data_IF_582812234138
#
_entry.id   IF_582812234138
#
_cell.length_a   1.000
_cell.length_b   1.000
_cell.length_c   1.000
_cell.angle_alpha   90.00
_cell.angle_beta   90.00
_cell.angle_gamma   90.00
#
_symmetry.space_group_name_H-M   'P 1'
#
loop_
_entity.id
_entity.type
_entity.pdbx_description
1 polymer ?
#
# COMPACT_ATOMS: atom_id res chain seq x y z
N UNK A 1 -10.56 2.03 -7.91
CA UNK A 1 -10.18 2.56 -6.98
C UNK A 1 -8.63 2.46 -7.57
N UNK A 2 -7.21 2.35 -7.51
CA UNK A 2 -6.29 2.56 -8.18
C UNK A 2 -5.14 2.55 -6.91
N UNK A 3 -4.41 1.95 -6.10
CA UNK A 3 -3.91 2.57 -5.00
C UNK A 3 -2.77 1.81 -4.53
N UNK A 4 -1.04 2.41 -4.09
CA UNK A 4 -0.31 1.85 -4.06
C UNK A 4 -0.52 1.48 -2.10
N UNK A 5 -0.46 0.36 -1.48
CA UNK A 5 -0.23 0.30 0.10
C UNK A 5 1.10 0.17 0.53
N UNK A 6 1.27 1.24 1.48
CA UNK A 6 3.06 1.13 1.80
C UNK A 6 2.90 -0.34 3.05
N UNK A 7 4.61 -0.50 2.69
CA UNK A 7 4.83 -2.07 3.55
C UNK A 7 4.50 -1.98 4.89
N UNK A 8 4.13 -0.77 5.55
CA UNK A 8 4.04 -0.51 7.12
C UNK A 8 2.29 -0.68 6.93
N UNK A 9 1.38 -0.31 6.22
CA UNK A 9 0.11 -0.47 6.42
C UNK A 9 0.04 -2.19 6.48
N UNK A 10 0.63 -2.88 5.51
CA UNK A 10 0.99 -4.44 5.26
C UNK A 10 0.89 -4.77 6.88
N UNK A 11 2.03 -4.84 7.27
CA UNK A 11 2.43 -5.07 8.79
C UNK A 11 1.47 -4.74 9.89
N UNK A 12 1.15 -3.42 9.63
CA UNK A 12 0.12 -3.01 10.62
C UNK A 12 -1.17 -3.83 10.48
N UNK A 13 -1.91 -4.75 9.49
CA UNK A 13 -2.60 -4.83 9.11
C UNK A 13 -2.85 -6.87 9.42
N UNK A 14 -1.60 -6.93 9.78
CA UNK A 14 -1.48 -8.33 10.01
C UNK A 14 -1.08 -8.24 11.53
N UNK A 15 -0.34 -7.15 12.02
CA UNK A 15 -0.67 -6.89 13.77
C UNK A 15 -1.90 -6.52 14.18
N UNK A 16 -2.64 -6.26 13.90
CA UNK A 16 -4.05 -5.57 13.99
C UNK A 16 -5.32 -5.73 13.65
N UNK A 17 -5.61 -7.27 13.53
CA UNK A 17 -6.76 -7.44 12.70
C UNK A 17 -7.91 -6.32 13.55
N UNK A 18 -8.88 -6.36 12.47
CA UNK A 18 -10.19 -5.20 12.59
C UNK A 18 -9.60 -3.51 12.51
N UNK A 19 -8.39 -3.46 12.79
CA UNK A 19 -7.60 -1.65 13.19
C UNK A 19 -8.18 -1.20 11.40
N UNK A 20 -7.87 0.13 11.15
CA UNK A 20 -7.55 0.78 10.02
C UNK A 20 -6.64 0.13 8.61
N UNK A 21 -5.42 0.00 9.05
CA UNK A 21 -4.89 -0.92 8.37
C UNK A 21 -5.23 -2.03 7.72
N UNK A 22 -6.33 -3.14 8.45
CA UNK A 22 -6.91 -4.60 8.35
C UNK A 22 -8.01 -3.91 6.99
N UNK A 23 -8.58 -2.60 7.60
CA UNK A 23 -9.67 -2.46 6.98
C UNK A 23 -9.23 -1.75 5.34
N UNK A 24 -8.47 -1.29 5.16
CA UNK A 24 -7.94 -0.91 4.20
C UNK A 24 -7.55 -2.48 3.18
N UNK A 25 -6.93 -3.62 3.43
CA UNK A 25 -6.48 -4.52 3.27
C UNK A 25 -7.76 -5.64 2.78
N UNK A 26 -9.09 -5.60 3.78
CA UNK A 26 -10.63 -5.98 3.41
C UNK A 26 -10.62 -5.23 2.52
N UNK A 27 -10.63 -4.01 1.59
CA UNK A 27 -11.00 -3.90 0.72
C UNK A 27 -10.31 -3.72 -0.57
N UNK A 28 -8.89 -3.97 -0.33
CA UNK A 28 -8.21 -4.48 -1.11
C UNK A 28 -8.69 -6.39 -1.38
N UNK A 29 -8.69 -6.82 -0.56
CA UNK A 29 -9.48 -8.65 -0.92
C UNK A 29 -11.07 -8.31 -1.11
N UNK A 30 -11.49 -7.44 -0.69
CA UNK A 30 -12.72 -6.85 -1.90
C UNK A 30 -12.98 -6.44 -3.23
N UNK A 31 -12.10 -6.14 -3.86
CA UNK A 31 -11.44 -5.65 -4.81
C UNK A 31 -12.27 -4.01 -4.91
N UNK A 32 -12.48 -3.65 -3.90
CA UNK A 32 -13.25 -1.88 -3.90
C UNK A 32 -11.45 -1.05 -4.49
N UNK A 33 -10.85 -1.57 -3.71
CA UNK A 33 -9.36 -1.06 -3.79
C UNK A 33 -8.40 -2.32 -4.72
N UNK A 34 -7.77 -1.60 -6.38
CA UNK A 34 -7.06 -2.22 -6.85
C UNK A 34 -6.11 -2.16 -6.34
N UNK A 35 -4.62 -2.80 -5.81
CA UNK A 35 -3.75 -2.54 -5.53
C UNK A 35 -2.79 -2.19 -6.60
N UNK A 36 -1.98 -1.27 -6.59
CA UNK A 36 -1.08 -1.44 -7.77
C UNK A 36 0.60 -1.71 -7.12
N UNK A 37 1.36 -2.52 -7.56
CA UNK A 37 2.52 -3.52 -7.04
C UNK A 37 3.34 -3.15 -8.10
N UNK A 38 4.56 -3.31 -8.08
CA UNK A 38 5.63 -3.56 -8.57
C UNK A 38 6.84 -4.71 -8.37
N UNK A 39 7.92 -4.98 -9.17
CA UNK A 39 8.61 -6.00 -8.30
C UNK A 39 9.48 -5.63 -7.33
N UNK A 40 10.10 -4.23 -7.64
CA UNK A 40 10.54 -3.69 -6.43
C UNK A 40 9.51 -3.55 -4.52
N UNK A 41 8.19 -2.78 -5.03
CA UNK A 41 7.63 -3.17 -4.02
C UNK A 41 7.20 -4.41 -3.83
N UNK A 42 6.74 -5.04 -4.44
CA UNK A 42 6.57 -7.04 -4.15
C UNK A 42 7.87 -7.35 -3.49
N UNK A 43 9.33 -7.07 -3.66
CA UNK A 43 10.20 -7.45 -3.44
C UNK A 43 10.43 -6.96 -1.50
N UNK A 44 10.32 -5.52 -1.74
CA UNK A 44 10.06 -5.02 -0.18
C UNK A 44 9.25 -5.75 0.52
N UNK A 45 8.08 -5.92 -0.01
CA UNK A 45 6.84 -6.74 1.13
C UNK A 45 7.33 -8.34 1.50
N UNK A 46 8.04 -9.02 0.83
CA UNK A 46 8.79 -10.30 1.09
C UNK A 46 9.68 -10.11 2.10
N UNK A 47 10.44 -9.22 2.02
CA UNK A 47 11.44 -8.59 2.99
C UNK A 47 11.88 -8.33 3.94
N UNK A 48 10.05 -7.23 4.35
CA UNK A 48 9.72 -6.49 5.21
C UNK A 48 8.90 -8.33 6.01
N UNK A 49 8.35 -8.76 5.57
CA UNK A 49 7.02 -9.23 6.51
C UNK A 49 7.39 -10.73 6.64
N UNK A 50 8.61 -10.89 6.15
CA UNK A 50 9.41 -12.27 6.54
C UNK A 50 10.76 -12.08 7.86
N UNK A 51 10.73 -11.14 7.87
CA UNK A 51 11.73 -10.93 9.28
C UNK A 51 10.87 -10.91 10.82
N UNK A 52 11.90 -11.49 11.04
CA UNK A 52 11.36 -12.92 12.45
C UNK A 52 10.94 -11.68 13.40
N UNK A 53 11.74 -10.98 13.77
CA UNK A 53 11.39 -9.51 14.53
C UNK A 53 10.14 -9.19 14.44
N UNK A 54 9.42 -9.38 13.60
CA UNK A 54 7.85 -8.43 14.09
C UNK A 54 6.74 -9.64 13.62
N UNK A 55 7.24 -10.96 14.41
CA UNK A 55 6.30 -12.05 14.66
C UNK A 55 5.12 -12.31 13.72
N UNK A 56 5.09 -12.31 12.49
CA UNK A 56 4.01 -12.08 12.16
C UNK A 56 3.38 -14.01 11.77
N UNK A 57 2.21 -14.08 11.58
CA UNK A 57 2.04 -16.01 11.56
C UNK A 57 2.40 -15.84 9.52
N UNK A 58 3.18 -16.95 9.54
CA UNK A 58 3.64 -17.20 8.59
C UNK A 58 2.68 -17.70 6.94
N UNK A 59 1.48 -17.96 7.37
CA UNK A 59 0.90 -18.37 6.86
C UNK A 59 -0.18 -17.13 6.32
N UNK A 60 -0.52 -16.22 7.28
CA UNK A 60 -1.40 -14.97 7.11
C UNK A 60 -0.21 -14.26 5.48
N UNK A 61 1.36 -14.26 6.44
CA UNK A 61 2.29 -13.95 5.31
C UNK A 61 2.42 -14.07 3.81
N UNK A 62 2.36 -15.49 3.77
CA UNK A 62 2.44 -16.11 2.53
C UNK A 62 1.11 -15.79 1.78
N UNK A 63 -0.11 -16.09 2.25
CA UNK A 63 -1.51 -15.38 1.66
C UNK A 63 -1.40 -13.65 1.02
N UNK A 64 -0.98 -12.93 1.99
CA UNK A 64 -0.74 -11.57 1.69
C UNK A 64 0.19 -11.57 0.35
N UNK A 65 1.26 -12.61 0.43
CA UNK A 65 2.47 -11.69 -0.30
C UNK A 65 1.83 -12.67 -1.74
N UNK A 66 0.85 -13.62 -1.73
CA UNK A 66 0.63 -14.21 -3.25
C UNK A 66 -0.56 -13.34 -3.66
N UNK A 67 -1.79 -12.92 -2.91
CA UNK A 67 -2.25 -12.14 -3.33
C UNK A 67 -1.51 -10.81 -3.78
N UNK A 68 -1.11 -10.11 -3.44
CA UNK A 68 -0.78 -9.16 -4.16
C UNK A 68 0.19 -9.25 -5.31
N UNK A 69 1.15 -10.61 -5.23
CA UNK A 69 1.82 -11.10 -6.28
C UNK A 69 0.99 -11.31 -7.63
N UNK A 70 -0.07 -11.53 -7.64
CA UNK A 70 -1.52 -11.23 -8.72
C UNK A 70 -1.85 -9.98 -9.33
N UNK A 71 -1.40 -9.01 -8.74
CA UNK A 71 -1.45 -7.41 -9.22
C UNK A 71 0.42 -6.94 -10.05
N UNK A 72 0.81 -7.98 -10.01
CA UNK A 72 2.23 -7.33 -10.43
C UNK A 72 2.07 -6.58 -11.40
N UNK A 73 1.94 -5.14 -12.33
CA UNK A 73 2.52 -4.81 -13.32
C UNK A 73 3.64 -4.50 -13.31
N UNK A 74 4.65 -4.61 -15.26
CA UNK A 74 5.62 -4.64 -15.17
C UNK A 74 5.53 -3.28 -15.39
N UNK A 75 6.36 -2.57 -14.43
CA UNK A 75 6.27 -0.75 -14.18
C UNK A 75 8.22 -0.85 -14.87
N UNK A 76 8.03 -0.14 -15.94
CA UNK A 76 9.64 0.70 -15.84
C UNK A 76 10.52 0.87 -14.46
N UNK A 77 11.54 1.31 -14.48
CA UNK A 77 12.16 1.34 -13.30
C UNK A 77 11.64 3.27 -13.05
N UNK A 78 10.36 2.95 -12.67
CA UNK A 78 10.37 4.76 -12.20
C UNK A 78 10.69 5.62 -11.55
N UNK A 79 11.16 6.60 -12.12
CA UNK A 79 11.78 7.75 -11.45
C UNK A 79 10.73 9.00 -11.20
N UNK A 80 10.03 9.39 -10.70
CA UNK A 80 9.11 10.61 -10.36
C UNK A 80 9.84 11.76 -9.99
N UNK A 81 10.00 12.85 -10.90
CA UNK A 81 10.36 13.99 -10.56
C UNK A 81 9.81 14.73 -9.58
N UNK A 82 9.46 14.27 -8.92
CA UNK A 82 8.69 14.77 -7.41
C UNK A 82 10.49 14.15 -6.13
N UNK A 83 10.51 15.22 -5.26
CA UNK A 83 11.67 15.36 -4.15
C UNK A 83 10.70 14.38 -2.87
N UNK A 84 11.57 13.32 -2.72
CA UNK A 84 10.51 12.14 -1.64
C UNK A 84 11.09 12.68 -0.24
N UNK A 85 11.25 13.56 0.58
CA UNK A 85 11.37 14.06 1.82
C UNK A 85 12.36 12.65 2.80
N UNK A 86 12.41 11.64 2.41
CA UNK A 86 12.41 10.53 2.97
C UNK A 86 13.49 9.07 1.66
N UNK A 87 14.70 9.83 1.74
CA UNK A 87 15.33 8.81 0.27
C UNK A 87 14.72 6.90 0.82
N UNK A 88 14.40 6.50 1.43
CA UNK A 88 13.82 4.71 1.40
C UNK A 88 12.09 4.72 0.87
N UNK A 89 11.92 5.78 0.66
CA UNK A 89 10.17 5.74 0.86
C UNK A 89 10.33 6.11 -1.09
N UNK A 90 11.43 6.70 -1.43
CA UNK A 90 10.74 7.01 -2.55
C UNK A 90 10.26 5.91 -3.45
N UNK A 91 10.56 4.48 -3.57
CA UNK A 91 10.55 3.59 -4.13
C UNK A 91 9.15 3.76 -4.44
N UNK A 92 8.21 3.62 -2.99
CA UNK A 92 6.65 3.56 -3.01
C UNK A 92 6.08 4.80 -3.58
N UNK A 93 6.23 5.83 -3.96
CA UNK A 93 5.97 7.21 -4.60
C UNK A 93 6.39 6.68 -5.94
N UNK A 94 7.20 6.29 -6.41
CA UNK A 94 7.60 5.72 -7.93
C UNK A 94 6.58 4.68 -8.66
N UNK A 95 6.85 3.66 -7.86
CA UNK A 95 5.65 2.68 -8.13
C UNK A 95 4.07 3.46 -8.03
N UNK A 96 3.63 4.08 -7.63
CA UNK A 96 2.57 5.10 -7.17
C UNK A 96 2.11 5.78 -8.37
N UNK A 97 2.82 6.75 -8.84
CA UNK A 97 2.98 7.26 -10.17
C UNK A 97 2.86 6.77 -11.26
N UNK A 98 4.43 5.57 -11.45
CA UNK A 98 4.52 4.91 -13.03
C UNK A 98 3.53 3.87 -13.02
N UNK A 99 2.96 3.07 -11.51
CA UNK A 99 1.43 2.20 -11.98
C UNK A 99 0.24 2.70 -11.78
N UNK A 100 -0.24 4.37 -12.12
CA UNK A 100 -1.29 5.01 -12.67
C UNK A 100 -2.03 4.99 -11.13
N UNK A 101 -1.77 5.20 -9.94
CA UNK A 101 -2.27 5.27 -8.37
C UNK A 101 -2.85 6.42 -8.30
N UNK A 102 -4.17 6.06 -8.15
CA UNK A 102 -5.14 7.40 -7.58
C UNK A 102 -4.61 8.06 -5.93
N UNK A 103 -4.22 6.76 -5.26
CA UNK A 103 -4.14 6.77 -3.57
C UNK A 103 -2.71 6.17 -3.49
N UNK A 104 -1.89 7.24 -2.57
CA UNK A 104 -1.22 6.59 -1.66
C UNK A 104 -1.25 6.56 -0.13
N UNK A 105 -1.45 4.75 0.09
CA UNK A 105 -1.87 4.47 2.12
C UNK A 105 -0.48 4.42 3.13
N UNK A 106 -0.25 5.19 3.26
CA UNK A 106 0.42 5.22 4.24
C UNK A 106 0.47 5.46 6.08
N UNK A 107 1.19 4.83 6.82
CA UNK A 107 1.55 5.57 8.06
C UNK A 107 2.46 6.36 8.39
N UNK A 108 2.96 6.85 7.63
CA UNK A 108 4.13 7.86 7.92
C UNK A 108 3.98 8.57 6.34
N UNK A 109 3.34 9.37 6.27
CA UNK A 109 2.43 10.61 6.00
C UNK A 109 4.25 11.65 5.61
N UNK A 110 4.98 12.18 6.72
CA UNK A 110 5.80 12.75 6.44
C UNK A 110 7.19 12.50 5.71
N UNK A 111 6.87 11.24 5.52
CA UNK A 111 8.25 10.19 4.41
C UNK A 111 7.90 10.92 2.99
N UNK A 112 6.45 11.45 2.75
CA UNK A 112 6.28 11.95 1.15
C UNK A 112 6.11 13.42 1.16
N UNK A 113 5.70 13.71 -0.07
CA UNK A 113 5.25 15.37 -0.02
C UNK A 113 4.15 15.54 0.15
N UNK A 114 4.05 16.67 0.68
CA UNK A 114 2.50 17.13 0.95
C UNK A 114 1.26 17.24 -0.11
N UNK A 115 1.77 17.55 -1.56
CA UNK A 115 1.04 17.48 -2.32
C UNK A 115 1.97 17.02 -3.70
N UNK A 116 1.39 15.61 -4.11
CA UNK A 116 1.88 14.82 -5.71
C UNK A 116 0.38 15.34 -6.83
N UNK A 117 0.32 15.95 -7.76
CA UNK A 117 -0.58 16.17 -8.98
C UNK A 117 -1.11 14.93 -8.96
N UNK A 118 -2.39 14.71 -9.02
CA UNK A 118 -3.17 13.46 -9.47
C UNK A 118 -2.99 11.85 -8.41
N UNK A 119 -2.40 12.56 -7.44
CA UNK A 119 -1.51 11.39 -6.48
C UNK A 119 -2.44 11.84 -5.21
N UNK A 120 -3.65 11.18 -4.11
CA UNK A 120 -3.55 11.61 -3.01
C UNK A 120 -2.88 10.56 -2.05
N UNK A 121 -2.41 11.00 -0.86
CA UNK A 121 -1.64 10.50 -0.13
C UNK A 121 -2.09 10.48 1.16
N UNK A 122 -2.16 9.25 1.90
CA UNK A 122 -3.33 9.44 2.81
C UNK A 122 -2.64 8.87 4.12
N UNK A 123 -3.60 8.46 5.42
CA UNK A 123 -3.75 7.25 6.09
C UNK A 123 -4.34 6.39 5.74
N UNK A 124 -4.10 5.35 6.68
CA UNK A 124 -5.00 4.21 7.06
C UNK A 124 -6.77 4.46 7.51
N UNK A 125 -6.26 5.38 8.49
CA UNK A 125 -7.49 5.58 8.98
C UNK A 125 -8.76 6.72 8.22
N UNK A 126 -7.98 7.70 7.28
CA UNK A 126 -8.70 8.34 6.64
C UNK A 126 -9.32 7.42 5.92
N UNK A 127 -8.45 6.78 4.81
CA UNK A 127 -9.31 5.91 3.67
C UNK A 127 -10.22 4.92 4.11
N UNK A 128 -10.07 4.16 5.34
CA UNK A 128 -11.19 3.56 5.78
C UNK A 128 -12.40 4.16 6.39
N UNK A 129 -12.06 5.76 7.05
CA UNK A 129 -13.37 6.34 6.80
C UNK A 129 -14.08 6.90 5.63
N UNK A 130 -13.29 6.84 4.90
CA UNK A 130 -13.52 7.44 3.37
C UNK A 130 -14.48 5.83 3.04
N UNK A 131 -14.24 4.81 2.95
CA UNK A 131 -15.16 3.51 2.12
C UNK A 131 -15.92 3.41 3.00
N UNK A 132 -16.47 3.57 4.33
CA UNK A 132 -17.16 3.69 5.30
C UNK A 132 -18.69 4.09 4.75
N UNK A 133 -18.38 5.74 4.24
CA UNK A 133 -19.13 6.62 3.85
C UNK A 133 -19.95 6.75 2.37
N UNK A 134 -19.05 5.68 1.55
CA UNK A 134 -19.81 5.20 0.24
C UNK A 134 -20.63 4.68 0.80
N UNK A 135 -21.84 4.28 -0.20
CA UNK A 135 -22.76 3.42 -0.02
C UNK A 135 -22.00 2.47 -0.58
N UNK A 136 -22.53 1.13 -0.26
CA UNK A 136 -22.10 -0.14 -1.32
C UNK A 136 -23.40 -0.37 -2.23
N UNK A 137 -23.41 -0.08 -3.26
CA UNK A 137 -24.78 0.31 -3.99
C UNK A 137 -25.27 -1.23 -4.14
N UNK A 138 -26.33 -0.91 -4.13
CA UNK A 138 -27.56 -2.01 -4.09
C UNK A 138 -27.41 -3.37 -5.69
#
# INVERSE_FOLDING_TARGET
>A
MKAVIDTNVLVSALWRPGGAPARVIEAVYAGTIEPVVSDDLLAEYRAVLTRRELRLPRDSVNEMLRFFAAFLLPLPPAVSPYPCPHAPDKRVLDAALSGGAEVLVTGNLKHFPSRVPGLSIMSPRHLADLLDTTPRGE
#
